data_IF_274730253749
#
_entry.id   IF_274730253749
#
_cell.length_a   1.000
_cell.length_b   1.000
_cell.length_c   1.000
_cell.angle_alpha   90.00
_cell.angle_beta   90.00
_cell.angle_gamma   90.00
#
_symmetry.space_group_name_H-M   'P 1'
#
loop_
_entity.id
_entity.type
_entity.pdbx_description
1 polymer ?
#
# COMPACT_ATOMS: atom_id res chain seq x y z
N UNK A 1 -47.50 25.02 21.31
CA UNK A 1 -48.05 24.07 20.46
C UNK A 1 -47.08 23.77 19.65
N UNK A 2 -46.08 23.53 19.28
CA UNK A 2 -45.42 23.74 17.95
C UNK A 2 -43.74 23.16 18.27
N UNK A 3 -43.60 21.91 17.85
CA UNK A 3 -42.28 21.25 18.06
C UNK A 3 -42.29 20.13 17.37
N UNK A 4 -43.33 19.20 17.06
CA UNK A 4 -43.27 17.84 15.84
C UNK A 4 -43.07 18.29 14.36
N UNK A 5 -42.84 19.43 13.66
CA UNK A 5 -42.55 19.34 12.44
C UNK A 5 -41.16 20.09 12.23
N UNK A 6 -40.38 20.22 13.15
CA UNK A 6 -38.98 20.85 12.65
C UNK A 6 -37.65 19.64 12.88
N UNK A 7 -38.21 18.65 12.94
CA UNK A 7 -37.60 17.06 13.22
C UNK A 7 -37.81 16.68 11.65
N UNK A 8 -38.71 16.80 11.30
CA UNK A 8 -39.27 16.11 9.38
C UNK A 8 -38.87 16.99 8.42
N UNK A 9 -38.17 18.19 8.53
CA UNK A 9 -37.51 19.38 7.79
C UNK A 9 -36.01 18.92 8.26
N UNK A 10 -35.78 18.43 9.20
CA UNK A 10 -34.28 18.32 9.62
C UNK A 10 -33.87 16.82 9.00
N UNK A 11 -34.54 15.92 8.89
CA UNK A 11 -34.64 14.63 8.67
C UNK A 11 -34.81 14.10 7.09
N UNK A 12 -35.97 14.91 6.29
CA UNK A 12 -36.01 15.29 4.77
C UNK A 12 -34.65 15.50 4.50
N UNK A 13 -34.09 16.64 4.94
CA UNK A 13 -32.69 17.01 4.31
C UNK A 13 -31.43 16.46 4.55
N UNK A 14 -30.94 15.19 5.20
CA UNK A 14 -30.20 14.66 5.59
C UNK A 14 -30.32 13.22 4.68
N UNK A 15 -31.83 12.99 3.89
CA UNK A 15 -31.96 11.67 3.22
C UNK A 15 -31.97 11.92 1.61
N UNK A 16 -31.90 13.67 2.09
CA UNK A 16 -31.74 14.17 0.53
C UNK A 16 -30.64 13.92 0.01
N UNK A 17 -29.62 14.28 0.97
CA UNK A 17 -28.10 14.46 0.57
C UNK A 17 -27.54 12.90 -0.05
N UNK A 18 -28.12 11.83 0.75
CA UNK A 18 -27.69 10.42 0.38
C UNK A 18 -28.27 9.61 -0.47
N UNK A 19 -29.52 10.28 -1.27
CA UNK A 19 -29.90 9.76 -2.24
C UNK A 19 -29.47 10.02 -3.73
N UNK A 20 -28.47 10.90 -3.99
CA UNK A 20 -28.02 11.30 -5.42
C UNK A 20 -27.39 10.54 -6.07
N UNK A 21 -27.05 10.83 -6.96
CA UNK A 21 -26.14 9.59 -7.87
C UNK A 21 -24.62 9.50 -7.56
N UNK A 22 -24.08 10.09 -6.79
CA UNK A 22 -23.03 10.31 -5.88
C UNK A 22 -22.99 9.70 -5.01
N UNK A 23 -24.29 9.64 -4.11
CA UNK A 23 -24.37 9.12 -2.58
C UNK A 23 -24.45 7.71 -3.07
N UNK A 24 -25.38 6.91 -4.03
CA UNK A 24 -25.77 6.06 -4.41
C UNK A 24 -24.38 5.00 -4.54
N UNK A 25 -23.77 6.39 -5.62
CA UNK A 25 -22.31 5.18 -6.30
C UNK A 25 -21.45 4.93 -4.94
N UNK A 26 -21.49 5.74 -3.93
CA UNK A 26 -20.37 5.42 -2.96
C UNK A 26 -20.84 4.57 -1.84
N UNK A 27 -22.20 4.75 -1.62
CA UNK A 27 -22.62 3.56 -1.10
C UNK A 27 -22.76 1.83 -1.52
N UNK A 28 -22.87 2.49 -3.26
CA UNK A 28 -22.76 0.92 -3.75
C UNK A 28 -21.03 0.55 -4.06
N UNK A 29 -20.02 1.39 -4.21
CA UNK A 29 -18.41 1.17 -3.96
C UNK A 29 -18.56 0.54 -2.59
N UNK A 30 -18.90 1.57 -1.65
CA UNK A 30 -18.52 0.69 -0.22
C UNK A 30 -19.05 -0.63 0.25
N UNK A 31 -20.55 -1.13 -0.29
CA UNK A 31 -21.31 -1.95 -0.15
C UNK A 31 -20.14 -3.37 -1.21
N UNK A 32 -19.86 -3.01 -2.28
CA UNK A 32 -19.14 -3.82 -2.81
C UNK A 32 -17.48 -3.77 -2.49
N UNK A 33 -16.90 -3.20 -1.59
CA UNK A 33 -15.58 -3.44 -0.85
C UNK A 33 -15.79 -4.41 0.40
N UNK A 34 -16.86 -4.15 1.21
CA UNK A 34 -17.32 -4.97 2.44
C UNK A 34 -17.41 -6.25 1.69
N UNK A 35 -18.55 -6.24 0.58
CA UNK A 35 -18.83 -7.72 0.14
C UNK A 35 -17.17 -8.75 -0.42
N UNK A 36 -16.21 -7.65 -0.63
CA UNK A 36 -14.66 -8.10 -1.29
C UNK A 36 -13.74 -8.76 0.08
N UNK A 37 -13.88 -7.74 1.17
CA UNK A 37 -13.39 -7.90 2.53
C UNK A 37 -14.22 -9.31 3.30
N UNK A 38 -15.02 -10.05 2.61
CA UNK A 38 -15.78 -11.21 2.70
C UNK A 38 -14.88 -12.25 2.77
N UNK A 39 -14.10 -12.34 1.65
CA UNK A 39 -13.80 -13.91 1.08
C UNK A 39 -11.84 -13.41 1.03
N UNK A 40 -11.25 -12.69 2.11
CA UNK A 40 -9.97 -12.92 2.64
C UNK A 40 -9.43 -11.89 1.81
N UNK A 41 -8.09 -11.59 1.70
CA UNK A 41 -7.65 -10.53 0.96
C UNK A 41 -7.59 -10.92 -0.37
N UNK A 42 -7.00 -9.92 -1.31
CA UNK A 42 -6.86 -10.09 -2.56
C UNK A 42 -5.49 -10.95 -2.96
N UNK A 43 -6.05 -12.11 -3.74
CA UNK A 43 -5.05 -12.82 -4.41
C UNK A 43 -3.93 -12.16 -5.21
N UNK A 44 -4.22 -10.49 -5.65
CA UNK A 44 -3.29 -10.14 -6.40
C UNK A 44 -2.09 -9.71 -5.59
N UNK A 45 -2.55 -8.92 -4.20
CA UNK A 45 -1.42 -9.10 -3.28
C UNK A 45 -0.57 -9.87 -2.93
N UNK A 46 0.06 -11.03 -3.40
CA UNK A 46 0.88 -12.73 -3.63
C UNK A 46 1.82 -12.20 -4.42
N UNK A 47 1.37 -11.82 -5.49
CA UNK A 47 2.24 -11.35 -6.82
C UNK A 47 2.56 -10.27 -6.69
N UNK A 48 2.07 -9.08 -6.04
CA UNK A 48 2.85 -7.84 -5.94
C UNK A 48 4.06 -8.03 -4.44
N UNK A 49 3.69 -8.77 -3.59
CA UNK A 49 4.83 -9.10 -2.54
C UNK A 49 6.02 -9.58 -3.25
N UNK A 50 5.64 -10.83 -3.71
CA UNK A 50 6.83 -11.63 -4.23
C UNK A 50 7.71 -10.49 -5.43
N UNK A 51 6.77 -9.66 -5.92
CA UNK A 51 7.43 -8.86 -6.85
C UNK A 51 8.68 -7.99 -6.16
N UNK A 52 8.12 -7.25 -5.18
CA UNK A 52 8.47 -6.37 -4.53
C UNK A 52 9.73 -6.80 -3.68
N UNK A 53 9.77 -8.28 -3.15
CA UNK A 53 11.23 -9.19 -2.23
C UNK A 53 12.14 -9.08 -3.21
N UNK A 54 11.62 -9.86 -4.91
CA UNK A 54 12.37 -10.36 -6.06
C UNK A 54 13.32 -8.84 -6.45
N UNK A 55 12.66 -7.82 -6.32
CA UNK A 55 13.59 -6.86 -6.59
C UNK A 55 13.75 -6.31 -5.59
N UNK A 56 13.68 -5.96 -4.50
CA UNK A 56 14.34 -5.92 -2.88
C UNK A 56 15.70 -7.04 -2.79
N UNK A 57 15.66 -8.20 -3.17
CA UNK A 57 16.85 -8.92 -3.36
C UNK A 57 18.14 -8.61 -4.31
N UNK A 58 17.67 -8.37 -5.74
CA UNK A 58 18.44 -7.33 -6.47
C UNK A 58 19.04 -6.27 -6.04
N UNK A 59 18.35 -5.62 -5.49
CA UNK A 59 19.23 -4.19 -4.97
C UNK A 59 20.14 -4.56 -3.54
N UNK A 60 19.72 -5.55 -2.67
CA UNK A 60 20.62 -5.68 -1.84
C UNK A 60 21.58 -6.44 -2.26
N UNK A 61 22.32 -7.26 -3.53
CA UNK A 61 23.19 -7.90 -3.50
C UNK A 61 23.91 -7.24 -4.26
N UNK A 62 23.24 -5.69 -5.08
CA UNK A 62 24.23 -5.20 -5.93
C UNK A 62 23.73 -3.64 -6.40
N UNK A 63 23.83 -2.46 -6.08
CA UNK A 63 23.42 -1.37 -6.21
C UNK A 63 22.77 -1.18 -7.60
N UNK A 64 21.84 -0.46 -7.25
CA UNK A 64 20.98 -0.02 -8.76
C UNK A 64 20.66 1.35 -8.42
N UNK A 65 20.66 2.32 -9.86
CA UNK A 65 20.81 3.69 -10.40
C UNK A 65 19.11 3.53 -10.15
N UNK A 66 18.55 5.12 -10.64
CA UNK A 66 17.30 5.86 -10.08
C UNK A 66 16.73 5.14 -11.73
N UNK A 67 17.36 4.78 -13.01
CA UNK A 67 16.77 4.11 -14.42
C UNK A 67 16.49 3.00 -14.09
N UNK A 68 17.33 2.21 -13.38
CA UNK A 68 16.99 0.51 -13.44
C UNK A 68 15.57 0.54 -12.18
N UNK A 69 15.57 1.34 -10.94
CA UNK A 69 14.51 1.21 -10.02
C UNK A 69 13.00 1.34 -10.77
N UNK A 70 13.14 2.71 -11.67
CA UNK A 70 12.03 3.20 -12.35
C UNK A 70 11.49 2.01 -13.65
N UNK A 71 12.82 1.73 -13.93
CA UNK A 71 12.28 0.05 -14.80
C UNK A 71 11.56 -0.73 -14.11
N UNK A 72 11.98 -1.06 -13.11
CA UNK A 72 11.88 -2.19 -12.19
C UNK A 72 10.33 -2.68 -11.99
N UNK A 73 9.95 -1.31 -12.15
CA UNK A 73 8.46 -1.44 -11.52
C UNK A 73 8.10 -1.52 -10.10
N UNK A 74 9.18 -1.18 -8.82
CA UNK A 74 9.14 -1.44 -7.66
C UNK A 74 7.75 -0.54 -7.11
N UNK A 75 8.05 0.91 -7.76
CA UNK A 75 7.16 2.32 -7.42
C UNK A 75 5.46 1.39 -7.33
N UNK A 76 4.90 1.21 -9.04
CA UNK A 76 4.05 0.77 -9.63
C UNK A 76 3.37 -0.33 -8.32
N UNK A 77 4.30 -1.24 -8.48
CA UNK A 77 4.14 -2.18 -7.73
C UNK A 77 3.44 -2.12 -5.81
N UNK A 78 4.23 -1.37 -5.73
CA UNK A 78 4.40 -0.77 -4.29
C UNK A 78 2.82 0.07 -4.22
N UNK A 79 2.41 1.28 -5.13
CA UNK A 79 1.07 1.53 -5.13
C UNK A 79 0.01 1.10 -5.39
N UNK A 80 0.26 -0.16 -6.70
CA UNK A 80 -0.98 -1.46 -6.50
C UNK A 80 -1.09 -2.07 -5.06
N UNK A 81 -0.31 -2.41 -4.68
CA UNK A 81 0.00 -2.77 -2.88
C UNK A 81 -1.10 -1.89 -1.97
N UNK A 82 -0.93 -0.58 -1.56
CA UNK A 82 -1.43 0.47 -1.18
C UNK A 82 -2.92 0.50 -1.52
N UNK A 83 -3.05 0.28 -3.04
CA UNK A 83 -4.76 0.25 -3.15
C UNK A 83 -5.50 -0.62 -3.10
N UNK A 84 -4.78 -2.10 -2.32
CA UNK A 84 -5.05 -3.32 -2.36
C UNK A 84 -5.09 -3.41 -1.21
N UNK A 85 -4.56 -2.72 -0.04
CA UNK A 85 -4.67 -2.91 1.42
C UNK A 85 -5.99 -2.24 2.15
N UNK A 86 -6.42 -1.55 1.87
CA UNK A 86 -8.12 -1.32 2.21
C UNK A 86 -8.95 -1.99 2.32
N UNK A 87 -8.80 -3.11 1.50
CA UNK A 87 -9.69 -4.17 1.53
C UNK A 87 -9.34 -5.38 2.28
N UNK A 88 -8.20 -5.35 3.15
CA UNK A 88 -7.50 -6.50 3.84
C UNK A 88 -8.57 -6.37 5.04
N UNK A 89 -9.28 -7.25 5.50
CA UNK A 89 -9.59 -6.83 7.01
C UNK A 89 -8.38 -7.14 8.45
N UNK A 90 -7.74 -7.75 8.68
CA UNK A 90 -7.22 -8.15 9.26
C UNK A 90 -5.93 -7.22 9.53
N UNK A 91 -6.04 -6.06 10.87
CA UNK A 91 -5.76 -4.79 10.68
C UNK A 91 -3.84 -5.40 10.86
N UNK A 92 -3.40 -6.58 11.84
CA UNK A 92 -2.02 -6.63 11.75
C UNK A 92 -1.45 -7.31 10.18
N UNK A 93 -2.49 -7.56 9.36
CA UNK A 93 -2.45 -7.77 8.34
C UNK A 93 -1.84 -6.68 7.28
N UNK A 94 -2.95 -5.78 7.57
CA UNK A 94 -2.60 -4.02 6.63
C UNK A 94 -1.51 -3.22 7.48
N UNK A 95 -1.47 -3.38 8.24
CA UNK A 95 -0.43 -2.69 9.09
C UNK A 95 1.17 -2.95 8.55
N UNK A 96 1.79 -4.31 8.43
CA UNK A 96 2.54 -5.38 8.17
C UNK A 96 2.45 -4.88 6.31
N UNK A 97 1.40 -4.85 5.32
CA UNK A 97 1.44 -4.55 4.14
C UNK A 97 1.91 -3.03 3.82
N UNK A 98 1.62 -1.96 5.13
CA UNK A 98 1.94 -0.30 5.01
C UNK A 98 3.51 -0.24 5.36
N UNK A 99 4.18 -1.02 6.31
CA UNK A 99 5.42 -1.29 6.76
C UNK A 99 6.31 -1.89 5.36
N UNK A 100 5.70 -2.70 5.18
CA UNK A 100 6.54 -3.04 3.56
C UNK A 100 6.29 -1.93 2.25
N UNK A 101 5.60 -1.13 2.21
CA UNK A 101 5.38 0.19 1.58
C UNK A 101 6.30 1.90 2.02
N UNK A 102 6.24 1.53 3.09
CA UNK A 102 7.29 2.26 3.93
C UNK A 102 8.56 2.13 3.49
N UNK A 103 8.97 1.29 3.44
CA UNK A 103 10.44 0.48 3.18
C UNK A 103 10.52 0.35 1.34
N UNK A 104 9.51 0.16 0.91
CA UNK A 104 10.13 0.65 -0.34
C UNK A 104 10.57 1.59 -1.40
N UNK A 105 9.09 3.21 -0.29
CA UNK A 105 9.75 4.25 -0.43
C UNK A 105 10.86 4.57 0.28
N UNK A 106 11.51 3.99 1.48
CA UNK A 106 13.40 4.10 2.08
C UNK A 106 14.12 3.69 1.38
N UNK A 107 14.17 2.96 0.03
CA UNK A 107 14.61 1.88 -1.00
C UNK A 107 14.94 3.24 -2.05
N UNK A 108 13.67 3.54 -2.43
CA UNK A 108 13.15 4.60 -3.62
C UNK A 108 14.14 5.86 -3.30
N UNK A 109 14.48 6.27 -1.93
CA UNK A 109 15.10 7.29 -1.41
C UNK A 109 16.63 7.26 -1.17
N UNK A 110 16.60 6.10 -1.32
CA UNK A 110 18.76 5.80 -1.50
C UNK A 110 19.16 5.32 -2.24
N UNK A 111 18.73 6.60 -3.19
CA UNK A 111 19.58 6.44 -4.61
C UNK A 111 20.71 7.77 -4.54
N UNK A 112 21.98 7.94 -5.09
CA UNK A 112 22.67 8.62 -4.89
C UNK A 112 22.62 9.55 -6.05
N UNK A 113 22.85 11.15 -5.92
CA UNK A 113 22.41 11.88 -6.72
C UNK A 113 24.01 12.62 -7.57
N UNK A 114 24.38 13.01 -8.51
CA UNK A 114 25.30 13.09 -8.79
C UNK A 114 26.61 13.61 -8.58
N UNK A 115 26.54 14.49 -7.71
CA UNK A 115 27.20 15.50 -6.91
C UNK A 115 27.94 14.99 -6.02
N UNK A 116 27.68 14.16 -5.81
CA UNK A 116 28.52 12.96 -4.32
C UNK A 116 29.87 12.45 -4.40
N UNK A 117 30.29 12.80 -3.66
CA UNK A 117 31.82 12.69 -3.09
C UNK A 117 32.11 10.70 -3.17
N UNK A 118 33.30 10.40 -3.34
CA UNK A 118 33.75 8.91 -3.29
C UNK A 118 32.85 8.31 -2.04
N UNK A 119 33.21 8.84 -1.06
CA UNK A 119 32.41 8.19 0.63
C UNK A 119 31.08 8.64 0.91
N UNK A 120 30.62 9.17 0.12
CA UNK A 120 29.23 9.35 0.04
C UNK A 120 28.53 8.33 -1.17
N UNK A 121 29.15 8.23 -1.79
CA UNK A 121 28.84 6.80 -2.61
C UNK A 121 29.03 5.60 -1.95
N UNK A 122 29.70 5.40 -1.49
CA UNK A 122 29.73 4.35 -0.44
C UNK A 122 28.66 3.99 0.52
N UNK A 123 28.67 5.01 0.96
CA UNK A 123 27.52 5.13 2.21
C UNK A 123 26.25 5.20 1.64
N UNK A 124 26.01 5.70 1.12
CA UNK A 124 24.61 5.52 0.00
C UNK A 124 24.41 4.26 -0.60
N UNK A 125 25.49 3.42 -0.53
CA UNK A 125 25.27 2.23 -1.69
C UNK A 125 24.81 1.04 0.15
N UNK A 126 25.83 1.00 1.05
CA UNK A 126 25.79 0.59 2.11
C UNK A 126 24.06 0.75 2.41
N UNK A 127 23.57 2.22 2.32
CA UNK A 127 22.30 1.99 3.04
C UNK A 127 21.01 1.82 2.25
N UNK A 128 21.42 1.79 0.60
CA UNK A 128 20.30 1.12 -0.48
C UNK A 128 20.67 -0.38 0.02
N UNK A 129 21.29 -1.03 0.09
CA UNK A 129 21.36 -2.52 0.82
C UNK A 129 20.87 -2.57 1.66
N UNK A 130 21.09 -1.88 2.86
CA UNK A 130 20.37 -2.26 4.39
C UNK A 130 18.76 -1.95 4.12
N UNK A 131 18.47 -1.14 3.30
CA UNK A 131 17.02 -1.23 3.37
C UNK A 131 16.52 -2.50 2.56
N UNK A 132 16.87 -2.61 1.30
CA UNK A 132 16.59 -3.63 0.82
C UNK A 132 16.49 -4.87 1.33
N UNK A 133 17.65 -5.23 2.44
CA UNK A 133 17.31 -6.07 3.46
C UNK A 133 16.45 -6.11 4.28
N UNK A 134 15.92 -4.98 4.51
CA UNK A 134 14.66 -4.86 5.80
C UNK A 134 13.47 -5.32 4.85
N UNK A 135 13.82 -4.80 3.57
CA UNK A 135 12.38 -4.97 2.94
C UNK A 135 12.17 -6.50 2.48
N UNK A 136 12.91 -7.03 2.12
CA UNK A 136 13.02 -8.56 1.98
C UNK A 136 12.73 -9.34 3.14
N UNK A 137 13.26 -8.94 4.29
CA UNK A 137 12.64 -9.73 5.78
C UNK A 137 11.14 -9.52 5.63
N UNK A 138 10.86 -8.29 5.96
CA UNK A 138 9.66 -7.79 6.12
C UNK A 138 8.41 -8.69 4.90
N UNK A 139 8.78 -8.53 3.84
CA UNK A 139 8.11 -8.35 2.82
C UNK A 139 8.07 -10.23 2.66
N UNK A 140 8.83 -11.02 3.09
CA UNK A 140 8.50 -12.57 3.21
C UNK A 140 8.11 -12.89 4.54
N UNK A 141 8.13 -11.98 5.68
CA UNK A 141 7.09 -12.38 6.74
C UNK A 141 5.66 -11.89 6.58
N UNK A 142 5.82 -10.92 6.11
CA UNK A 142 3.80 -10.25 5.53
C UNK A 142 3.62 -11.04 4.45
N UNK A 143 4.18 -11.75 3.45
CA UNK A 143 3.47 -13.40 2.58
C UNK A 143 3.43 -14.19 3.00
N UNK A 144 4.33 -14.71 4.42
CA UNK A 144 3.97 -15.96 4.77
C UNK A 144 2.06 -15.81 5.68
N UNK A 145 2.72 -14.63 6.44
CA UNK A 145 1.07 -14.37 7.08
C UNK A 145 -0.02 -14.03 6.40
N UNK A 146 -0.06 -13.25 4.97
CA UNK A 146 -0.53 -13.56 3.67
C UNK A 146 -1.21 -14.84 3.60
N UNK A 147 -0.73 -15.85 3.14
CA UNK A 147 -0.80 -17.07 2.78
C UNK A 147 -1.24 -17.83 3.67
N UNK A 148 -1.24 -17.28 4.79
CA UNK A 148 -1.94 -17.96 6.04
C UNK A 148 -3.61 -18.05 6.00
N UNK A 149 -3.68 -16.53 5.39
CA UNK A 149 -5.25 -16.33 5.79
C UNK A 149 -5.82 -16.29 4.25
N UNK A 150 -4.95 -16.90 3.37
CA UNK A 150 -5.86 -17.07 1.79
C UNK A 150 -6.45 -18.32 2.19
#
# INVERSE_FOLDING_TARGET
>A
MSDTTDWLSAAGGIVGAVGGPAGLWAAWNQHRANRRRRYGPPEALVGLLAKIIDIGRDVAFSFRDQAWLDASGLSVASDRMAELVHLVRNESLAEDLTLVGAQVTLVLGAVPHEFQSRDSRTSTVAKQARYADQLVDEGRECLEKLRRHM
#
